data_IF_901613236979
#
_entry.id   IF_901613236979
#
_cell.length_a   1.000
_cell.length_b   1.000
_cell.length_c   1.000
_cell.angle_alpha   90.00
_cell.angle_beta   90.00
_cell.angle_gamma   90.00
#
_symmetry.space_group_name_H-M   'P 1'
#
loop_
_entity.id
_entity.type
_entity.pdbx_description
1 polymer ?
#
# COMPACT_ATOMS: atom_id res chain seq x y z
N UNK A 1 -14.61 49.23 -38.15
CA UNK A 1 -14.40 49.43 -37.01
C UNK A 1 -15.12 48.72 -36.14
N UNK A 2 -16.31 49.19 -35.68
CA UNK A 2 -17.51 48.43 -34.62
C UNK A 2 -17.55 46.48 -34.90
N UNK A 3 -17.26 46.45 -36.16
CA UNK A 3 -17.63 45.14 -36.24
C UNK A 3 -16.54 43.99 -35.89
N UNK A 4 -15.31 44.39 -36.11
CA UNK A 4 -14.19 44.04 -35.82
C UNK A 4 -13.95 43.94 -34.23
N UNK A 5 -14.26 44.65 -33.45
CA UNK A 5 -14.22 44.55 -32.10
C UNK A 5 -15.06 43.65 -31.70
N UNK A 6 -16.77 43.71 -32.00
CA UNK A 6 -17.81 42.86 -31.96
C UNK A 6 -17.23 41.40 -32.08
N UNK A 7 -16.17 41.09 -33.35
CA UNK A 7 -15.99 39.51 -33.52
C UNK A 7 -14.88 39.23 -32.93
N UNK A 8 -13.77 40.01 -32.38
CA UNK A 8 -12.69 40.09 -31.21
C UNK A 8 -12.88 39.69 -29.81
N UNK A 9 -14.60 40.43 -29.36
CA UNK A 9 -14.78 40.03 -28.35
C UNK A 9 -15.60 38.75 -28.36
N UNK A 10 -16.54 38.37 -29.05
CA UNK A 10 -17.04 36.98 -29.36
C UNK A 10 -15.98 36.01 -29.31
N UNK A 11 -15.14 35.86 -30.20
CA UNK A 11 -13.60 34.85 -30.16
C UNK A 11 -13.23 34.98 -28.57
N UNK A 12 -12.86 36.06 -28.01
CA UNK A 12 -12.50 35.80 -26.80
C UNK A 12 -13.03 35.16 -25.68
N UNK A 13 -14.53 35.31 -26.12
CA UNK A 13 -15.47 34.99 -24.90
C UNK A 13 -15.73 33.65 -25.29
N UNK A 14 -15.93 33.33 -26.80
CA UNK A 14 -15.93 31.73 -26.80
C UNK A 14 -14.61 31.07 -26.54
N UNK A 15 -13.59 31.71 -26.64
CA UNK A 15 -12.18 30.87 -26.13
C UNK A 15 -12.15 30.78 -24.63
N UNK A 16 -12.21 31.45 -24.04
CA UNK A 16 -12.39 31.69 -22.55
C UNK A 16 -13.68 30.61 -22.08
N UNK A 17 -14.56 30.62 -22.56
CA UNK A 17 -15.72 29.72 -22.42
C UNK A 17 -15.43 28.36 -22.65
N UNK A 18 -14.55 27.79 -23.79
CA UNK A 18 -13.98 26.43 -23.94
C UNK A 18 -13.02 26.12 -23.45
N UNK A 19 -12.12 27.03 -22.52
CA UNK A 19 -10.96 26.85 -21.96
C UNK A 19 -11.39 26.28 -20.39
N UNK A 20 -12.53 27.35 -20.30
CA UNK A 20 -13.29 27.02 -18.61
C UNK A 20 -13.98 25.77 -18.72
N UNK A 21 -14.40 25.26 -19.96
CA UNK A 21 -14.96 23.80 -20.34
C UNK A 21 -14.14 22.95 -19.86
N UNK A 22 -12.97 22.63 -20.89
CA UNK A 22 -12.07 21.95 -20.79
C UNK A 22 -11.25 22.16 -19.43
N UNK A 23 -11.09 22.85 -18.55
CA UNK A 23 -10.42 23.30 -17.25
C UNK A 23 -11.42 22.13 -16.52
N UNK A 24 -12.89 22.50 -16.59
CA UNK A 24 -14.20 21.46 -15.48
C UNK A 24 -13.89 20.30 -15.92
N UNK A 25 -14.04 19.35 -17.29
CA UNK A 25 -13.27 18.25 -17.87
C UNK A 25 -12.18 17.57 -17.02
N UNK A 26 -10.94 18.56 -17.56
CA UNK A 26 -9.78 17.86 -17.15
C UNK A 26 -10.11 17.48 -15.66
N UNK A 27 -10.34 18.84 -14.78
CA UNK A 27 -10.47 18.65 -13.41
C UNK A 27 -11.40 17.30 -12.84
N UNK A 28 -12.56 17.47 -13.41
CA UNK A 28 -13.60 16.30 -13.02
C UNK A 28 -12.60 14.82 -13.21
N UNK A 29 -12.50 14.45 -14.48
CA UNK A 29 -11.45 13.16 -14.55
C UNK A 29 -10.03 13.27 -13.84
N UNK A 30 -9.47 13.89 -13.43
CA UNK A 30 -8.52 14.06 -12.29
C UNK A 30 -9.21 13.81 -11.15
N UNK A 31 -10.23 14.01 -10.64
CA UNK A 31 -11.05 13.69 -9.31
C UNK A 31 -11.30 12.08 -9.56
N UNK A 32 -12.15 11.99 -10.52
CA UNK A 32 -12.28 10.72 -10.99
C UNK A 32 -11.14 9.78 -10.56
N UNK A 33 -9.88 9.74 -11.42
CA UNK A 33 -9.12 9.18 -11.32
C UNK A 33 -8.36 9.15 -9.68
N UNK A 34 -8.15 10.33 -8.95
CA UNK A 34 -7.69 10.28 -7.81
C UNK A 34 -9.04 9.33 -6.39
N UNK A 35 -10.03 9.37 -6.73
CA UNK A 35 -10.94 8.88 -5.84
C UNK A 35 -10.99 7.11 -6.24
N UNK A 36 -10.89 6.99 -7.41
CA UNK A 36 -10.45 5.56 -7.85
C UNK A 36 -9.19 4.93 -7.31
N UNK A 37 -7.97 5.29 -7.02
CA UNK A 37 -6.57 5.38 -6.64
C UNK A 37 -6.93 5.46 -5.15
N UNK A 38 -7.75 6.47 -4.16
CA UNK A 38 -7.35 6.17 -3.23
C UNK A 38 -8.64 5.27 -2.99
N UNK A 39 -9.53 4.93 -3.69
CA UNK A 39 -10.94 3.49 -3.34
C UNK A 39 -9.08 2.13 -3.05
N UNK A 40 -8.47 1.93 -4.52
CA UNK A 40 -7.50 1.20 -4.33
C UNK A 40 -6.66 1.33 -3.21
N UNK A 41 -6.05 2.23 -2.51
CA UNK A 41 -5.65 2.20 -1.33
C UNK A 41 -5.92 1.67 0.02
N UNK A 42 -7.37 2.11 -0.09
CA UNK A 42 -8.19 1.94 1.02
C UNK A 42 -8.81 0.45 1.34
N UNK A 43 -8.79 -0.26 -0.09
CA UNK A 43 -9.41 -1.72 -0.12
C UNK A 43 -7.68 -2.02 0.66
N UNK A 44 -6.94 -1.90 -0.17
CA UNK A 44 -5.41 -2.22 0.53
C UNK A 44 -4.81 -2.73 1.61
N UNK A 45 -5.15 -1.35 1.95
CA UNK A 45 -5.19 -1.22 3.71
C UNK A 45 -6.12 -2.08 4.53
N UNK A 46 -7.12 -1.83 4.40
CA UNK A 46 -8.07 -3.23 5.23
C UNK A 46 -7.90 -4.42 5.15
N UNK A 47 -7.24 -4.78 3.78
CA UNK A 47 -6.73 -6.10 3.68
C UNK A 47 -5.58 -6.48 4.63
N UNK A 48 -4.63 -5.86 4.25
CA UNK A 48 -3.55 -5.98 5.53
C UNK A 48 -3.71 -5.49 6.70
N UNK A 49 -4.61 -4.89 7.23
CA UNK A 49 -4.97 -4.45 8.40
C UNK A 49 -5.73 -6.24 9.22
N UNK A 50 -6.64 -6.58 8.55
CA UNK A 50 -7.58 -7.98 8.31
C UNK A 50 -6.17 -9.39 8.32
N UNK A 51 -5.62 -9.29 7.34
CA UNK A 51 -4.24 -10.38 6.99
C UNK A 51 -3.58 -9.86 8.74
N UNK A 52 -2.97 -8.77 9.26
CA UNK A 52 -2.07 -8.85 10.43
C UNK A 52 -2.98 -9.32 11.62
N UNK A 53 -4.37 -8.76 11.47
CA UNK A 53 -5.27 -9.27 12.74
C UNK A 53 -5.36 -10.68 12.81
N UNK A 54 -5.49 -11.53 11.67
CA UNK A 54 -5.68 -13.08 11.20
C UNK A 54 -3.59 -13.60 11.69
N UNK A 55 -3.25 -13.18 11.04
CA UNK A 55 -1.88 -13.07 11.79
C UNK A 55 -1.17 -13.48 12.80
N UNK A 56 -1.73 -12.45 14.34
CA UNK A 56 -2.05 -12.23 15.48
C UNK A 56 -2.95 -13.32 16.36
N UNK A 57 -3.83 -13.89 15.08
CA UNK A 57 -4.40 -14.64 16.40
C UNK A 57 -3.92 -16.27 15.88
N UNK A 58 -3.40 -16.30 14.78
CA UNK A 58 -2.48 -17.58 14.10
C UNK A 58 -1.51 -18.00 15.34
N UNK A 59 -0.57 -16.91 15.05
CA UNK A 59 1.08 -16.57 15.66
C UNK A 59 0.88 -16.82 17.56
N UNK A 60 -0.64 -15.99 18.11
CA UNK A 60 -0.84 -15.92 19.38
C UNK A 60 -1.03 -17.74 19.74
N UNK A 61 -2.23 -18.60 18.65
CA UNK A 61 -2.19 -19.84 19.12
C UNK A 61 -1.57 -20.94 19.51
N UNK A 62 0.27 -20.42 18.21
CA UNK A 62 1.28 -20.86 17.77
C UNK A 62 1.80 -20.97 19.52
N UNK A 63 2.13 -19.24 19.50
CA UNK A 63 2.91 -19.55 20.86
C UNK A 63 2.48 -19.93 22.39
N UNK A 64 1.26 -20.35 22.14
CA UNK A 64 0.91 -21.14 23.62
C UNK A 64 1.13 -22.47 23.45
N UNK A 65 1.15 -22.92 22.10
CA UNK A 65 1.13 -24.90 21.68
C UNK A 65 2.55 -25.15 21.45
N UNK A 66 3.35 -24.14 21.02
CA UNK A 66 4.30 -24.68 20.78
C UNK A 66 5.40 -24.73 21.53
N UNK A 67 6.39 -25.60 22.21
CA UNK A 67 7.29 -25.71 23.46
C UNK A 67 8.77 -25.21 22.65
N UNK A 68 8.67 -25.11 21.21
CA UNK A 68 10.30 -24.50 21.02
C UNK A 68 10.35 -23.22 21.43
N UNK A 69 11.77 -22.70 22.37
CA UNK A 69 12.15 -21.77 22.93
C UNK A 69 12.26 -20.68 21.42
N UNK A 70 12.95 -21.04 20.62
CA UNK A 70 13.41 -20.00 19.43
C UNK A 70 11.92 -19.93 18.48
N UNK A 71 11.42 -21.14 18.53
CA UNK A 71 9.59 -20.61 17.50
C UNK A 71 8.89 -19.73 18.78
N UNK A 72 8.84 -20.24 19.67
CA UNK A 72 8.16 -18.87 20.93
C UNK A 72 8.93 -16.84 20.68
N UNK A 73 9.98 -17.24 20.55
CA UNK A 73 10.42 -15.56 20.60
C UNK A 73 10.30 -14.99 19.11
N UNK A 74 10.48 -16.14 17.82
CA UNK A 74 10.05 -15.64 17.19
C UNK A 74 8.11 -15.42 16.81
N UNK A 75 7.42 -16.24 17.46
CA UNK A 75 6.05 -15.89 17.38
C UNK A 75 5.94 -14.34 18.13
N UNK A 76 6.70 -14.45 19.31
CA UNK A 76 6.44 -12.94 20.36
C UNK A 76 6.64 -11.47 19.06
N UNK A 77 7.67 -11.75 18.35
CA UNK A 77 8.35 -10.89 17.29
C UNK A 77 7.55 -10.48 16.48
N UNK A 78 6.76 -11.67 15.72
CA UNK A 78 5.88 -11.30 14.99
C UNK A 78 4.39 -10.76 15.22
N UNK A 79 4.25 -11.15 16.44
CA UNK A 79 2.77 -10.57 17.06
C UNK A 79 3.04 -9.72 17.30
N UNK A 80 4.38 -8.83 17.80
CA UNK A 80 4.48 -7.45 18.05
C UNK A 80 4.79 -6.83 16.95
N UNK A 81 5.16 -7.10 15.72
CA UNK A 81 5.14 -6.60 14.25
C UNK A 81 3.62 -6.49 13.75
N UNK A 82 3.18 -7.23 13.82
CA UNK A 82 1.72 -7.18 13.17
C UNK A 82 1.00 -5.92 13.77
N UNK A 83 1.19 -5.71 15.57
CA UNK A 83 0.62 -4.73 15.90
C UNK A 83 1.68 -3.28 15.76
N UNK A 84 2.57 -3.23 15.18
CA UNK A 84 3.56 -2.10 14.72
C UNK A 84 3.02 -1.57 13.25
N UNK A 85 2.86 -2.81 12.16
CA UNK A 85 1.83 -2.61 11.10
C UNK A 85 0.60 -1.61 11.36
N UNK A 86 -0.48 -2.69 12.33
CA UNK A 86 -1.60 -2.02 12.60
C UNK A 86 -1.43 -0.64 12.71
N UNK A 87 -0.68 -0.12 13.21
CA UNK A 87 -0.47 1.08 14.23
C UNK A 87 0.05 1.69 13.17
N UNK A 88 1.15 1.57 12.35
CA UNK A 88 1.08 2.36 10.73
C UNK A 88 0.04 2.77 9.79
N UNK A 89 -0.34 1.83 9.51
CA UNK A 89 -1.32 2.22 8.70
C UNK A 89 -2.20 3.00 9.13
N UNK A 90 -2.83 2.57 10.71
CA UNK A 90 -4.15 3.87 10.91
C UNK A 90 -3.46 5.13 11.23
N UNK A 91 -2.54 5.28 11.49
CA UNK A 91 -2.05 6.64 11.25
C UNK A 91 -1.96 7.19 10.08
N UNK A 92 -1.45 6.73 8.93
CA UNK A 92 -1.88 6.58 7.38
C UNK A 92 -3.31 7.26 6.99
N UNK A 93 -3.87 6.32 7.70
CA UNK A 93 -5.07 6.35 7.23
C UNK A 93 -5.87 7.77 7.57
N UNK A 94 -5.76 8.15 8.98
CA UNK A 94 -6.15 9.67 9.33
C UNK A 94 -5.27 10.96 8.37
N UNK A 95 -4.26 10.32 8.13
CA UNK A 95 -3.46 12.08 6.76
C UNK A 95 -4.54 12.10 5.51
N UNK A 96 -5.34 10.70 5.42
CA UNK A 96 -6.25 10.76 3.67
C UNK A 96 -7.91 10.66 4.21
N UNK A 97 -8.09 11.88 4.94
CA UNK A 97 -9.86 11.63 5.48
C UNK A 97 -10.22 13.27 5.57
N UNK A 98 -9.18 13.97 5.38
CA UNK A 98 -9.89 15.79 5.16
C UNK A 98 -9.45 15.74 3.40
N UNK A 99 -10.89 15.30 2.77
CA UNK A 99 -11.15 16.37 1.79
C UNK A 99 -12.12 17.26 1.58
N UNK A 100 -11.44 18.75 2.44
CA UNK A 100 -12.70 19.60 2.46
C UNK A 100 -12.51 20.53 1.22
N UNK A 101 -13.60 20.11 0.87
CA UNK A 101 -14.34 20.92 -0.64
C UNK A 101 -14.61 22.08 -0.94
N UNK A 102 -13.73 22.82 0.06
CA UNK A 102 -13.99 24.19 0.43
C UNK A 102 -12.62 24.87 0.06
N UNK A 103 -11.17 24.20 -0.32
CA UNK A 103 -10.33 24.51 -0.74
C UNK A 103 -10.36 24.41 -2.56
N UNK A 104 -9.07 26.05 -2.89
CA UNK A 104 -9.18 26.28 -3.88
C UNK A 104 -8.54 25.24 -4.66
N UNK A 105 -8.93 25.29 -6.03
CA UNK A 105 -8.60 24.17 -7.23
C UNK A 105 -6.59 23.75 -7.19
N UNK A 106 -6.08 24.97 -7.18
CA UNK A 106 -4.43 24.96 -6.61
C UNK A 106 -4.19 24.12 -4.92
N UNK A 107 -5.18 24.26 -4.05
CA UNK A 107 -4.32 23.83 -3.30
C UNK A 107 -4.85 22.45 -3.08
N UNK A 108 -6.15 21.62 -3.35
CA UNK A 108 -6.44 20.69 -4.04
C UNK A 108 -5.21 19.87 -4.49
N UNK A 109 -5.00 19.86 -5.45
CA UNK A 109 -3.72 19.66 -6.53
C UNK A 109 -2.66 19.67 -5.97
N UNK A 110 -1.91 20.76 -5.07
CA UNK A 110 -0.91 20.78 -4.51
C UNK A 110 -0.90 19.42 -2.96
N UNK A 111 -2.41 19.69 -2.62
CA UNK A 111 -2.24 18.57 -1.39
C UNK A 111 -2.37 16.57 -1.97
N UNK A 112 -3.23 16.76 -2.86
CA UNK A 112 -3.20 16.02 -3.72
C UNK A 112 -1.54 15.47 -4.38
N UNK A 113 -0.86 16.00 -4.58
CA UNK A 113 0.88 15.85 -5.30
C UNK A 113 1.39 15.23 -3.92
N UNK A 114 1.30 16.12 -2.98
CA UNK A 114 2.06 15.88 -1.66
C UNK A 114 1.59 14.15 -1.16
N UNK A 115 0.16 13.98 -1.16
CA UNK A 115 -0.26 12.31 -0.58
C UNK A 115 0.37 11.67 -1.71
N UNK A 116 0.21 11.63 -3.17
CA UNK A 116 0.80 10.85 -4.06
C UNK A 116 2.67 10.79 -3.93
N UNK A 117 3.05 11.54 -3.40
CA UNK A 117 4.28 11.36 -3.00
C UNK A 117 5.10 10.79 -1.93
N UNK A 118 3.99 11.04 -1.16
CA UNK A 118 4.01 10.37 0.31
C UNK A 118 3.35 8.64 -0.34
N UNK A 119 2.38 8.59 -0.59
CA UNK A 119 2.71 7.06 -1.09
C UNK A 119 3.13 6.35 -2.04
N UNK A 120 4.10 6.91 -3.14
CA UNK A 120 5.03 6.66 -3.45
C UNK A 120 6.06 6.43 -2.69
N UNK A 121 6.76 6.95 -1.84
CA UNK A 121 7.45 6.88 -1.28
C UNK A 121 7.41 5.80 -0.07
N UNK A 122 6.09 5.61 0.13
CA UNK A 122 5.48 4.40 1.03
C UNK A 122 5.88 3.38 0.62
N UNK A 123 5.66 3.41 -0.91
CA UNK A 123 5.58 1.93 -1.95
C UNK A 123 7.01 1.67 -2.03
N UNK A 124 7.84 2.78 -1.79
CA UNK A 124 9.20 2.80 -2.34
C UNK A 124 9.92 1.68 -1.24
N UNK A 125 9.32 2.23 -0.38
CA UNK A 125 10.25 1.81 1.12
C UNK A 125 9.02 0.53 1.81
N UNK A 126 8.38 0.13 0.91
CA UNK A 126 7.02 -0.53 1.53
C UNK A 126 8.03 -1.92 1.57
N UNK A 127 8.93 -2.39 0.58
CA UNK A 127 10.34 -3.48 0.69
C UNK A 127 10.38 -3.45 1.70
N UNK A 128 11.46 -2.56 2.57
CA UNK A 128 12.25 -2.76 3.47
C UNK A 128 11.59 -2.75 4.65
N UNK A 129 10.69 -2.20 4.84
CA UNK A 129 9.87 -2.02 6.09
C UNK A 129 8.46 -2.86 6.05
N UNK A 130 8.19 -3.44 5.14
CA UNK A 130 7.01 -4.19 5.25
C UNK A 130 6.99 -5.58 4.63
N UNK A 131 7.87 -5.68 3.88
CA UNK A 131 8.05 -7.13 3.17
C UNK A 131 9.25 -7.88 4.02
N UNK A 132 10.58 -7.04 3.94
CA UNK A 132 11.82 -7.90 4.93
C UNK A 132 11.18 -8.17 6.09
N UNK A 133 10.96 -7.76 7.55
CA UNK A 133 10.46 -8.30 8.65
C UNK A 133 9.81 -9.27 8.90
N UNK A 134 8.46 -9.43 7.90
CA UNK A 134 7.77 -10.60 8.24
C UNK A 134 8.73 -12.02 7.38
N UNK A 135 9.23 -11.40 6.16
CA UNK A 135 10.39 -12.51 5.98
C UNK A 135 10.83 -13.27 7.03
N UNK A 136 12.06 -12.31 7.57
CA UNK A 136 13.15 -12.95 8.65
C UNK A 136 12.24 -13.31 9.88
N UNK A 137 10.81 -12.95 10.19
CA UNK A 137 10.24 -13.83 11.38
C UNK A 137 9.84 -14.87 11.05
N UNK A 138 9.73 -15.00 9.70
CA UNK A 138 9.14 -16.53 9.49
C UNK A 138 10.21 -17.31 9.09
N UNK A 139 11.19 -16.92 8.59
CA UNK A 139 12.35 -17.47 8.14
C UNK A 139 12.78 -18.20 9.98
N UNK A 140 13.24 -17.57 10.98
CA UNK A 140 13.44 -17.96 12.26
C UNK A 140 12.54 -18.54 12.47
N UNK A 141 11.22 -18.31 12.37
CA UNK A 141 10.26 -19.04 13.45
C UNK A 141 10.53 -20.57 12.14
N UNK A 142 10.38 -21.14 11.13
CA UNK A 142 10.52 -22.10 10.65
C UNK A 142 11.87 -22.99 10.79
N UNK A 143 13.13 -22.27 11.12
CA UNK A 143 14.55 -22.61 11.87
C UNK A 143 13.96 -22.73 12.90
N UNK A 144 13.58 -22.67 14.04
CA UNK A 144 13.29 -22.94 14.98
C UNK A 144 12.50 -24.26 15.63
N UNK A 145 11.31 -24.54 14.53
CA UNK A 145 11.15 -25.90 15.36
C UNK A 145 11.89 -26.82 15.01
N UNK A 146 11.71 -27.30 16.11
CA UNK A 146 12.33 -28.64 16.27
C UNK A 146 11.56 -30.28 16.24
N UNK A 147 12.54 -31.07 16.39
CA UNK A 147 11.78 -32.32 16.69
C UNK A 147 10.65 -32.47 17.66
N UNK A 148 9.28 -32.70 17.24
CA UNK A 148 8.36 -32.70 17.97
C UNK A 148 8.64 -34.13 19.78
N UNK A 149 9.19 -35.13 18.84
CA UNK A 149 9.70 -36.26 19.97
C UNK A 149 10.29 -35.48 20.72
N UNK A 150 11.39 -34.88 20.69
CA UNK A 150 12.37 -34.35 21.86
C UNK A 150 11.59 -33.96 23.33
N UNK A 151 10.46 -33.34 23.00
CA UNK A 151 9.51 -32.10 23.76
C UNK A 151 8.32 -32.84 23.88
N UNK A 152 8.15 -34.51 23.38
CA UNK A 152 6.45 -34.62 23.69
C UNK A 152 5.52 -34.22 23.63
N UNK A 153 5.75 -33.39 22.31
CA UNK A 153 4.79 -32.51 21.91
C UNK A 153 3.70 -33.32 20.65
N UNK A 154 2.19 -33.72 20.69
CA UNK A 154 1.58 -34.01 20.32
C UNK A 154 -0.03 -33.07 19.60
N UNK A 155 0.07 -32.43 19.05
CA UNK A 155 -0.41 -31.49 18.21
C UNK A 155 -0.47 -31.69 16.65
N UNK A 156 -2.00 -32.52 16.57
CA UNK A 156 -2.25 -33.20 15.00
C UNK A 156 -2.43 -31.58 13.75
N UNK A 157 -3.23 -31.14 14.74
CA UNK A 157 -3.45 -29.57 14.07
C UNK A 157 -1.98 -28.66 13.53
N UNK A 158 -1.32 -28.66 14.84
CA UNK A 158 -0.38 -28.21 14.39
C UNK A 158 0.96 -28.82 13.59
N UNK A 159 0.81 -30.40 13.59
CA UNK A 159 1.86 -31.16 13.14
C UNK A 159 1.03 -31.61 11.49
N UNK A 160 0.38 -30.81 10.75
CA UNK A 160 -0.35 -31.29 9.54
C UNK A 160 0.15 -29.65 8.81
N UNK A 161 -0.04 -28.92 9.83
CA UNK A 161 0.27 -27.24 8.99
C UNK A 161 1.58 -26.88 9.14
N UNK A 162 2.44 -27.06 10.56
CA UNK A 162 3.53 -27.01 10.14
C UNK A 162 4.69 -27.90 9.32
N UNK A 163 5.84 -27.26 9.36
CA UNK A 163 7.19 -27.85 7.97
C UNK A 163 7.68 -28.68 9.38
N UNK A 164 7.96 -29.85 9.56
CA UNK A 164 8.62 -30.10 11.21
C UNK A 164 9.44 -31.55 10.46
N UNK A 165 9.37 -31.60 9.39
CA UNK A 165 10.67 -32.48 8.53
C UNK A 165 11.30 -31.82 7.90
N UNK A 166 12.94 -32.19 7.72
CA UNK A 166 13.87 -31.31 7.24
C UNK A 166 13.81 -30.64 5.41
N UNK A 167 13.05 -31.80 5.13
CA UNK A 167 12.55 -31.41 3.35
C UNK A 167 11.67 -30.55 3.15
N UNK A 168 10.32 -30.49 4.15
CA UNK A 168 9.27 -29.97 4.23
C UNK A 168 9.80 -28.33 4.32
N UNK A 169 10.87 -28.20 5.17
CA UNK A 169 11.17 -26.86 5.92
C UNK A 169 11.73 -26.03 4.48
N UNK A 170 12.17 -27.32 3.93
CA UNK A 170 13.21 -26.52 2.97
C UNK A 170 11.95 -25.95 1.85
N UNK A 171 11.24 -26.66 1.09
CA UNK A 171 10.33 -26.62 0.65
C UNK A 171 9.51 -25.53 0.93
N UNK A 172 8.87 -25.23 2.31
CA UNK A 172 8.73 -24.27 2.83
C UNK A 172 8.89 -22.42 2.64
N UNK A 173 10.19 -22.86 2.85
CA UNK A 173 11.61 -21.48 2.90
C UNK A 173 10.78 -21.13 1.26
N UNK A 174 11.68 -22.23 0.48
CA UNK A 174 11.97 -21.92 -1.16
C UNK A 174 10.44 -21.28 -1.17
N UNK A 175 9.30 -22.00 -1.18
CA UNK A 175 7.77 -21.26 -1.60
C UNK A 175 7.65 -19.71 -0.90
N UNK A 176 8.24 -19.87 0.61
CA UNK A 176 7.69 -18.82 1.31
C UNK A 176 8.86 -17.07 0.24
N UNK A 177 10.19 -17.63 0.30
CA UNK A 177 10.83 -16.76 -0.71
C UNK A 177 10.66 -16.43 -1.84
N UNK A 178 10.23 -17.42 -2.88
CA UNK A 178 9.46 -17.09 -4.03
C UNK A 178 7.75 -15.97 -4.05
N UNK A 179 7.16 -16.54 -2.85
CA UNK A 179 6.48 -15.72 -2.49
C UNK A 179 6.28 -13.93 -2.34
N UNK A 180 7.46 -14.11 -1.22
CA UNK A 180 7.92 -12.52 -0.80
C UNK A 180 8.35 -12.00 -2.23
N UNK A 181 8.96 -12.47 -3.18
CA UNK A 181 10.01 -12.30 -4.42
C UNK A 181 8.38 -11.71 -5.57
N UNK A 182 7.62 -12.56 -5.57
CA UNK A 182 6.31 -12.10 -6.37
C UNK A 182 5.82 -11.19 -5.74
N UNK A 183 5.43 -10.78 -4.23
CA UNK A 183 4.80 -9.33 -4.05
C UNK A 183 5.57 -8.26 -3.91
N UNK A 184 6.82 -8.51 -4.13
CA UNK A 184 8.03 -7.68 -4.48
C UNK A 184 7.72 -6.56 -6.28
N UNK A 185 7.70 -8.08 -6.48
CA UNK A 185 7.45 -7.54 -8.60
C UNK A 185 6.25 -7.02 -8.41
N UNK A 186 5.04 -7.87 -7.83
CA UNK A 186 3.75 -6.78 -8.27
C UNK A 186 3.54 -5.53 -7.61
N UNK A 187 4.37 -5.15 -6.58
CA UNK A 187 4.59 -3.82 -5.68
C UNK A 187 5.18 -2.82 -6.52
N UNK A 188 6.47 -3.07 -6.86
CA UNK A 188 7.22 -2.19 -7.96
C UNK A 188 6.58 -2.02 -9.52
N UNK A 189 5.79 -3.09 -9.89
CA UNK A 189 4.89 -3.13 -10.89
C UNK A 189 3.79 -1.81 -10.97
N UNK A 190 3.43 -1.95 -9.69
CA UNK A 190 2.19 -1.01 -9.37
C UNK A 190 2.91 0.13 -9.08
N UNK A 191 4.23 0.65 -8.32
CA UNK A 191 4.52 1.64 -8.37
C UNK A 191 5.15 2.34 -10.06
N UNK A 192 5.36 1.40 -10.84
CA UNK A 192 5.75 1.79 -12.04
C UNK A 192 4.64 2.57 -13.30
N UNK A 193 3.45 1.46 -13.12
CA UNK A 193 2.76 1.51 -13.86
C UNK A 193 1.56 2.40 -13.48
N UNK A 194 1.22 2.41 -12.52
CA UNK A 194 0.09 2.93 -12.06
C UNK A 194 0.11 4.73 -11.34
N UNK A 195 1.52 4.80 -10.12
CA UNK A 195 1.60 6.06 -9.25
C UNK A 195 2.21 7.08 -10.30
N UNK A 196 3.97 6.39 -10.90
CA UNK A 196 4.91 7.47 -11.57
C UNK A 196 3.91 8.37 -13.05
N UNK A 197 2.89 7.22 -14.29
CA UNK A 197 2.15 8.20 -14.99
C UNK A 197 1.71 9.04 -14.59
N UNK A 198 0.66 8.53 -13.45
CA UNK A 198 -0.53 9.83 -12.85
C UNK A 198 0.59 11.20 -12.07
N UNK A 199 1.25 10.85 -11.16
CA UNK A 199 2.51 12.19 -10.90
C UNK A 199 2.90 13.19 -12.10
N UNK A 200 3.17 12.00 -13.08
CA UNK A 200 3.73 13.13 -14.47
C UNK A 200 2.38 13.95 -14.84
N UNK A 201 1.32 13.42 -15.29
CA UNK A 201 0.75 13.44 -15.34
C UNK A 201 -0.04 15.09 -14.80
N UNK A 202 0.03 14.98 -13.13
CA UNK A 202 -0.10 16.07 -12.09
C UNK A 202 0.44 16.89 -12.57
N UNK A 203 1.66 17.13 -13.18
CA UNK A 203 2.87 17.81 -12.89
C UNK A 203 3.03 18.67 -14.40
N UNK A 204 2.42 18.28 -15.29
CA UNK A 204 1.92 18.72 -16.90
C UNK A 204 1.21 19.25 -16.32
N UNK A 205 -0.04 19.10 -15.70
CA UNK A 205 -1.27 19.77 -15.80
C UNK A 205 -0.94 21.02 -14.77
N UNK A 206 0.15 21.10 -13.50
CA UNK A 206 -0.20 21.96 -13.14
C UNK A 206 1.03 22.94 -13.54
N UNK A 207 2.27 22.83 -14.82
CA UNK A 207 2.79 23.37 -15.19
C UNK A 207 2.14 24.38 -16.57
N UNK A 208 0.69 24.12 -16.67
CA UNK A 208 0.29 24.32 -17.76
C UNK A 208 -0.59 25.62 -17.19
N UNK A 209 -1.34 25.20 -15.72
CA UNK A 209 -2.05 26.13 -15.21
C UNK A 209 -0.90 27.77 -14.55
N UNK A 210 0.18 27.25 -14.38
CA UNK A 210 1.58 28.33 -14.20
C UNK A 210 2.06 29.01 -15.20
N UNK A 211 1.45 28.65 -16.61
CA UNK A 211 1.94 29.39 -17.53
C UNK A 211 0.36 30.28 -18.56
N UNK A 212 0.03 30.23 -17.69
CA UNK A 212 -1.57 30.80 -18.11
C UNK A 212 -1.49 31.89 -17.14
#
# INVERSE_FOLDING_TARGET
MLEQELKDIWNNSSQSGQISIETKQLTEELSIKIKSFQKKIRSRDIREISASTIGILIFGYLLFEIPFPVTKVACGLAIAWFVFVIVKFRKSKIQNTKTDFSLTIAEQLNNHKTMMLQQSNLLDFALYWYAIPPFIMNFVFILGLENPIDYNWTNSVAKSLLPLTSNFKIVTLIGLALFYAFTYWINKRALNKDVKPTLESIEKMQQQIKNE
#
